data_IF_993907767028
#
_entry.id   IF_993907767028
#
_cell.length_a   1.000
_cell.length_b   1.000
_cell.length_c   1.000
_cell.angle_alpha   90.00
_cell.angle_beta   90.00
_cell.angle_gamma   90.00
#
_symmetry.space_group_name_H-M   'P 1'
#
loop_
_entity.id
_entity.type
_entity.pdbx_description
1 polymer ?
#
# COMPACT_ATOMS: atom_id res chain seq x y z
N UNK A 1 9.46 61.89 -10.40
CA UNK A 1 8.67 60.17 -10.26
C UNK A 1 9.94 59.23 -9.78
N UNK A 2 9.39 58.98 -8.23
CA UNK A 2 10.50 57.90 -8.42
C UNK A 2 9.98 56.58 -7.84
N UNK A 3 10.23 56.04 -8.26
CA UNK A 3 9.40 54.12 -8.28
C UNK A 3 10.67 53.51 -7.06
N UNK A 4 10.05 53.44 -6.09
CA UNK A 4 10.71 52.36 -4.92
C UNK A 4 10.56 51.13 -5.22
N UNK A 5 11.96 50.35 -5.05
CA UNK A 5 12.14 48.78 -5.44
C UNK A 5 11.43 47.87 -3.72
N UNK A 6 10.83 47.46 -4.62
CA UNK A 6 10.30 46.36 -3.47
C UNK A 6 11.51 45.32 -3.28
N UNK A 7 11.92 45.36 -2.54
CA UNK A 7 13.14 44.04 -1.98
C UNK A 7 12.23 43.05 -1.23
N UNK A 8 11.89 42.09 -2.02
CA UNK A 8 11.43 41.17 -0.87
C UNK A 8 12.66 40.03 -0.37
N UNK A 9 12.72 39.83 0.83
CA UNK A 9 13.36 39.07 1.50
C UNK A 9 12.82 37.59 1.88
N UNK A 10 13.83 36.33 1.32
CA UNK A 10 13.42 35.20 1.56
C UNK A 10 13.85 35.10 2.85
N UNK A 11 12.73 34.71 3.84
CA UNK A 11 13.32 34.29 4.99
C UNK A 11 12.63 32.92 5.85
N UNK A 12 13.16 31.89 5.89
CA UNK A 12 12.83 30.92 6.63
C UNK A 12 11.67 29.54 6.46
N UNK A 13 12.52 29.08 5.41
CA UNK A 13 11.85 27.81 5.30
C UNK A 13 10.73 26.41 5.38
N UNK A 14 11.48 27.07 7.18
CA UNK A 14 10.06 25.39 8.26
C UNK A 14 9.47 26.17 8.28
N UNK A 15 8.77 27.76 8.23
CA UNK A 15 7.61 28.08 8.61
C UNK A 15 6.56 27.04 7.31
N UNK A 16 7.21 27.99 5.86
CA UNK A 16 6.67 27.52 4.47
C UNK A 16 6.05 25.90 4.74
N UNK A 17 6.76 24.97 5.17
CA UNK A 17 6.03 23.76 5.28
C UNK A 17 5.02 23.09 6.03
N UNK A 18 5.48 24.22 7.17
CA UNK A 18 4.02 23.97 8.61
C UNK A 18 2.93 24.56 8.07
N UNK A 19 2.87 25.74 7.37
CA UNK A 19 1.62 26.61 6.61
C UNK A 19 1.21 25.63 5.86
N UNK A 20 1.77 24.98 4.55
CA UNK A 20 0.78 24.54 3.72
C UNK A 20 0.11 22.94 4.41
N UNK A 21 1.06 22.23 5.38
CA UNK A 21 0.55 21.04 5.99
C UNK A 21 -1.12 21.58 7.07
N UNK A 22 -0.78 22.98 7.37
CA UNK A 22 -1.94 23.06 8.09
C UNK A 22 -2.97 23.68 7.40
N UNK A 23 -2.66 24.45 6.09
CA UNK A 23 -3.57 24.92 5.06
C UNK A 23 -4.41 23.44 4.59
N UNK A 24 -3.77 22.03 4.65
CA UNK A 24 -4.59 21.19 4.64
C UNK A 24 -5.27 20.09 5.51
N UNK A 25 -5.27 20.92 6.81
CA UNK A 25 -5.76 20.64 7.69
C UNK A 25 -5.22 19.19 8.80
N UNK A 26 -3.65 18.48 8.54
CA UNK A 26 -3.33 17.79 8.60
C UNK A 26 -2.44 18.07 10.08
N UNK A 27 -2.65 17.34 11.15
CA UNK A 27 -2.07 17.63 12.19
C UNK A 27 -1.11 16.84 12.27
N UNK A 28 0.02 17.23 12.66
CA UNK A 28 1.63 16.67 12.44
C UNK A 28 0.75 15.79 14.03
N UNK A 29 0.61 14.18 13.63
CA UNK A 29 0.52 13.22 15.27
C UNK A 29 1.85 13.38 15.28
N UNK A 30 2.41 13.09 16.49
CA UNK A 30 3.55 12.46 17.09
C UNK A 30 3.44 11.16 16.76
N UNK A 31 4.02 10.63 16.36
CA UNK A 31 3.77 8.67 16.75
C UNK A 31 4.77 7.78 17.03
N UNK A 32 4.99 6.98 17.86
CA UNK A 32 6.22 6.57 17.84
C UNK A 32 6.70 5.25 16.94
N UNK A 33 6.50 5.72 15.64
CA UNK A 33 7.03 5.01 14.70
C UNK A 33 6.80 6.22 13.15
N UNK A 34 7.66 5.18 12.26
CA UNK A 34 7.49 6.61 10.84
C UNK A 34 7.46 5.47 9.86
N UNK A 35 6.72 5.82 8.76
CA UNK A 35 6.46 5.41 7.63
C UNK A 35 7.51 5.53 6.56
N UNK A 36 8.46 4.23 6.21
CA UNK A 36 9.37 4.16 5.22
C UNK A 36 9.23 3.55 3.83
N UNK A 37 8.03 3.07 4.06
CA UNK A 37 7.54 2.39 2.60
C UNK A 37 6.18 2.47 2.66
N UNK A 38 5.29 2.54 1.09
CA UNK A 38 4.04 2.14 1.50
C UNK A 38 3.69 1.55 -0.69
N UNK A 39 2.99 1.35 -0.47
CA UNK A 39 2.46 0.13 -1.80
C UNK A 39 1.13 -0.89 -1.57
N UNK A 40 0.93 0.13 -2.96
CA UNK A 40 -1.33 0.06 -3.06
C UNK A 40 -1.48 -0.96 -3.99
N UNK A 41 -2.01 -2.29 -3.88
CA UNK A 41 -2.37 -2.95 -4.54
C UNK A 41 -3.79 -3.92 -4.04
N UNK A 42 -4.10 -3.69 -5.46
CA UNK A 42 -5.74 -4.34 -5.34
C UNK A 42 -6.49 -3.92 -4.69
N UNK A 43 -6.70 -2.51 -4.00
CA UNK A 43 -7.33 -1.79 -3.01
C UNK A 43 -6.56 -1.95 -1.30
N UNK A 44 -5.30 -2.98 -1.36
CA UNK A 44 -4.98 -2.67 -0.14
C UNK A 44 -3.89 -1.86 -0.15
N UNK A 45 -3.29 -1.78 0.96
CA UNK A 45 -2.10 -0.88 1.33
C UNK A 45 -1.05 -1.55 2.09
N UNK A 46 0.19 -2.04 1.56
CA UNK A 46 1.02 -2.73 2.37
C UNK A 46 2.12 -2.06 2.56
N UNK A 47 2.99 -1.67 3.88
CA UNK A 47 3.67 -0.23 4.36
C UNK A 47 4.68 -1.00 5.21
N UNK A 48 5.87 0.03 5.36
CA UNK A 48 6.93 -0.11 6.19
C UNK A 48 7.00 0.89 6.69
N UNK A 49 7.19 0.22 8.45
CA UNK A 49 7.62 1.11 9.52
C UNK A 49 8.76 0.73 10.47
N UNK A 50 9.51 2.20 10.79
CA UNK A 50 10.44 2.12 11.86
C UNK A 50 9.99 2.66 12.87
N UNK A 51 10.25 1.95 14.09
CA UNK A 51 10.25 2.63 15.47
C UNK A 51 10.74 3.61 16.09
N UNK A 52 10.59 5.04 16.08
CA UNK A 52 11.37 5.84 16.33
C UNK A 52 11.08 6.21 17.87
N UNK A 53 10.38 5.88 18.56
CA UNK A 53 10.29 5.82 20.39
C UNK A 53 9.68 4.96 20.91
N UNK A 54 9.84 4.53 22.14
CA UNK A 54 8.98 3.72 23.05
C UNK A 54 10.07 2.27 23.24
N UNK A 55 9.47 1.07 23.00
CA UNK A 55 10.26 -0.46 23.34
C UNK A 55 10.15 -0.96 21.77
N UNK A 56 11.10 -1.18 21.82
CA UNK A 56 11.70 -1.77 20.10
C UNK A 56 12.19 -0.34 19.42
N UNK A 57 12.85 1.24 19.91
CA UNK A 57 13.70 1.48 19.65
C UNK A 57 14.05 1.36 17.96
N UNK A 58 14.20 1.69 16.74
CA UNK A 58 15.29 0.75 15.54
C UNK A 58 15.13 0.08 15.02
N UNK A 59 13.60 -0.83 15.82
CA UNK A 59 12.99 -2.12 14.87
C UNK A 59 12.45 -1.38 14.11
N UNK A 60 12.24 -2.32 12.68
CA UNK A 60 12.00 -1.81 11.17
C UNK A 60 11.17 -2.95 10.71
N UNK A 61 10.04 -2.75 10.47
CA UNK A 61 8.95 -3.52 9.85
C UNK A 61 8.79 -3.49 8.10
N UNK A 62 9.32 -4.04 7.73
CA UNK A 62 9.45 -3.59 5.70
C UNK A 62 8.44 -3.87 5.05
N UNK A 63 7.56 -4.40 5.63
CA UNK A 63 6.63 -5.06 4.68
C UNK A 63 5.44 -5.74 5.55
N UNK A 64 4.66 -4.86 5.69
CA UNK A 64 3.44 -5.37 6.63
C UNK A 64 2.20 -5.25 5.55
N UNK A 65 1.59 -5.84 5.77
CA UNK A 65 0.37 -6.60 5.06
C UNK A 65 -1.06 -5.72 5.26
N UNK A 66 -1.41 -4.98 4.39
CA UNK A 66 -2.64 -4.52 4.69
C UNK A 66 -3.95 -4.91 5.24
N UNK A 67 -4.89 -4.74 6.17
CA UNK A 67 -5.63 -5.78 6.87
C UNK A 67 -7.42 -5.63 6.24
N UNK A 68 -7.13 -4.44 5.21
CA UNK A 68 -8.47 -3.74 4.45
C UNK A 68 -8.59 -3.22 3.47
N UNK A 69 -9.61 -2.89 2.92
CA UNK A 69 -9.39 -1.89 1.58
C UNK A 69 -9.02 -0.69 2.02
N UNK A 70 -8.56 0.17 1.72
CA UNK A 70 -7.64 1.46 2.19
C UNK A 70 -9.24 2.47 1.34
N UNK A 71 -9.79 3.38 2.14
CA UNK A 71 -10.24 4.71 1.59
C UNK A 71 -9.78 5.63 0.64
N UNK A 72 -10.36 6.34 -0.43
CA UNK A 72 -10.47 7.07 -1.10
C UNK A 72 -9.27 7.97 -1.05
N UNK A 73 -9.43 8.72 -0.14
CA UNK A 73 -7.68 9.97 0.35
C UNK A 73 -6.60 9.48 0.37
N UNK A 74 -6.22 7.95 0.42
CA UNK A 74 -5.25 6.96 0.39
C UNK A 74 -4.99 7.11 -1.25
N UNK A 75 -6.13 6.66 -2.08
CA UNK A 75 -6.35 6.66 -3.58
C UNK A 75 -5.98 7.66 -3.81
N UNK A 76 -6.26 8.57 -3.76
CA UNK A 76 -6.36 9.86 -4.36
C UNK A 76 -4.94 10.93 -4.00
N UNK A 77 -4.31 10.30 -2.84
CA UNK A 77 -2.43 10.71 -2.21
C UNK A 77 -1.92 9.99 -3.19
N UNK A 78 -2.21 8.73 -3.82
CA UNK A 78 -1.21 8.22 -4.71
C UNK A 78 -0.79 8.48 -5.85
N UNK A 79 -2.73 8.98 -6.58
CA UNK A 79 -3.11 9.07 -7.74
C UNK A 79 -2.26 10.92 -8.04
N UNK A 80 -1.90 11.05 -7.04
CA UNK A 80 -1.58 12.84 -7.63
C UNK A 80 -0.02 12.44 -7.83
N UNK A 81 0.43 10.93 -7.55
CA UNK A 81 2.12 11.27 -7.79
C UNK A 81 2.47 10.90 -9.41
N UNK A 82 0.89 10.59 -9.80
CA UNK A 82 1.28 10.04 -11.38
C UNK A 82 2.19 11.51 -12.35
N UNK A 83 1.65 12.73 -11.83
CA UNK A 83 2.30 13.46 -12.67
C UNK A 83 3.65 13.98 -12.43
N UNK A 84 4.19 13.58 -11.00
CA UNK A 84 5.85 13.35 -10.62
C UNK A 84 6.37 12.51 -11.37
N UNK A 85 5.64 11.52 -11.31
CA UNK A 85 6.43 10.30 -12.08
C UNK A 85 6.65 10.14 -13.69
N UNK A 86 5.14 10.85 -13.99
CA UNK A 86 5.43 11.59 -15.83
C UNK A 86 6.69 12.85 -15.92
N UNK A 87 6.55 13.70 -14.74
CA UNK A 87 7.41 14.38 -14.72
C UNK A 87 9.08 14.00 -15.03
N UNK A 88 9.12 12.86 -13.96
CA UNK A 88 10.46 12.55 -13.98
C UNK A 88 10.94 11.49 -15.66
N UNK A 89 9.47 11.18 -16.47
CA UNK A 89 10.21 10.23 -17.24
C UNK A 89 9.86 11.02 -18.46
N UNK A 90 10.52 12.24 -18.00
CA UNK A 90 10.52 13.90 -19.67
C UNK A 90 9.64 13.63 -20.22
N UNK A 91 8.15 13.11 -20.00
CA UNK A 91 7.06 13.26 -21.22
C UNK A 91 6.44 14.09 -21.58
N UNK A 92 6.18 15.17 -20.78
CA UNK A 92 5.99 16.67 -20.62
C UNK A 92 7.07 17.73 -21.57
N UNK A 93 8.41 17.08 -21.72
CA UNK A 93 9.87 17.98 -22.40
C UNK A 93 9.42 17.24 -23.93
N UNK A 94 9.41 16.08 -24.14
CA UNK A 94 9.33 15.58 -25.44
C UNK A 94 7.94 15.85 -26.23
N UNK A 95 6.75 16.18 -25.47
CA UNK A 95 5.47 16.27 -26.03
C UNK A 95 5.65 18.09 -25.99
N UNK A 96 6.45 19.08 -25.24
CA UNK A 96 6.56 20.03 -25.54
C UNK A 96 5.44 20.81 -25.24
N UNK A 97 4.96 20.44 -23.78
CA UNK A 97 4.48 21.13 -22.46
C UNK A 97 5.12 21.35 -21.52
N UNK A 98 4.75 22.96 -21.54
CA UNK A 98 5.72 23.61 -20.42
C UNK A 98 4.38 23.76 -18.75
N UNK A 99 5.24 22.84 -17.71
CA UNK A 99 4.44 23.11 -16.52
C UNK A 99 4.71 24.07 -15.59
N UNK A 100 3.66 24.92 -15.26
CA UNK A 100 3.74 26.09 -14.51
C UNK A 100 3.26 26.08 -13.26
N UNK A 101 2.68 24.86 -13.77
CA UNK A 101 1.81 24.31 -11.52
C UNK A 101 1.53 23.25 -11.57
N UNK A 102 2.59 22.42 -11.14
CA UNK A 102 2.23 20.78 -10.97
C UNK A 102 0.91 20.21 -10.69
N UNK A 103 0.40 21.02 -9.75
CA UNK A 103 -1.23 20.84 -9.21
C UNK A 103 -2.22 21.14 -10.34
N UNK A 104 -2.03 21.63 -11.38
CA UNK A 104 -3.13 21.65 -12.23
C UNK A 104 -3.31 20.38 -13.39
N UNK A 105 -1.72 19.61 -13.26
CA UNK A 105 -1.47 18.81 -14.59
C UNK A 105 -2.13 17.39 -13.70
N UNK A 106 -2.65 17.31 -12.72
CA UNK A 106 -2.97 15.92 -11.94
C UNK A 106 -3.80 15.30 -12.80
N UNK A 107 -4.72 15.87 -13.39
CA UNK A 107 -5.74 15.25 -14.24
C UNK A 107 -5.26 15.26 -15.98
N UNK A 108 -4.26 15.62 -16.21
CA UNK A 108 -3.31 16.14 -17.57
C UNK A 108 -3.58 14.65 -18.00
N UNK A 109 -4.04 14.49 -19.72
CA UNK A 109 -3.72 13.52 -20.50
C UNK A 109 -2.42 12.66 -20.42
N UNK A 110 -1.59 13.12 -20.36
CA UNK A 110 -0.44 12.70 -20.49
C UNK A 110 -0.13 12.05 -19.09
N UNK A 111 -0.42 12.52 -17.87
CA UNK A 111 -0.34 12.17 -16.45
C UNK A 111 -1.17 10.81 -16.27
N UNK A 112 -2.28 10.66 -17.12
CA UNK A 112 -3.34 9.12 -17.22
C UNK A 112 -2.50 7.83 -17.43
N UNK A 113 -1.66 8.16 -18.33
CA UNK A 113 -0.51 7.42 -18.97
C UNK A 113 0.14 6.21 -17.74
N UNK A 114 0.58 7.05 -16.42
CA UNK A 114 1.20 6.57 -15.61
C UNK A 114 0.21 6.17 -14.33
N UNK A 115 0.96 5.14 -13.57
CA UNK A 115 0.30 4.48 -12.52
C UNK A 115 1.28 4.25 -11.28
N UNK A 116 1.05 5.43 -10.47
CA UNK A 116 2.63 4.67 -9.15
C UNK A 116 1.74 3.68 -8.18
N UNK A 117 2.52 2.83 -7.64
CA UNK A 117 1.99 2.04 -6.70
C UNK A 117 2.88 1.60 -5.87
N UNK A 118 4.13 2.16 -5.85
CA UNK A 118 4.52 2.11 -4.45
C UNK A 118 5.58 3.36 -4.26
N UNK A 119 5.89 3.54 -2.95
CA UNK A 119 6.77 4.87 -2.78
C UNK A 119 7.47 3.57 -1.26
N UNK A 120 9.00 4.48 -1.60
CA UNK A 120 10.05 3.93 -0.51
C UNK A 120 11.26 5.10 -0.25
N UNK A 121 11.25 5.26 0.92
CA UNK A 121 11.51 6.40 1.79
C UNK A 121 13.19 5.63 2.04
N UNK A 122 14.06 6.65 2.12
CA UNK A 122 15.42 6.64 2.14
C UNK A 122 16.05 7.31 2.20
N UNK A 123 17.08 7.08 3.56
CA UNK A 123 17.71 8.53 4.32
C UNK A 123 17.60 8.40 6.20
N UNK A 124 18.33 9.13 6.24
CA UNK A 124 17.93 10.10 7.67
C UNK A 124 17.23 11.43 7.48
N UNK A 125 17.16 11.73 8.46
CA UNK A 125 16.09 13.44 8.68
C UNK A 125 16.31 14.18 7.73
N UNK A 126 17.77 14.31 8.22
CA UNK A 126 18.18 15.75 7.20
C UNK A 126 18.65 15.19 5.69
N UNK A 127 18.75 13.96 5.28
CA UNK A 127 19.16 13.25 3.86
C UNK A 127 17.96 12.41 3.46
N UNK A 128 17.04 12.67 3.19
CA UNK A 128 15.80 11.63 2.82
C UNK A 128 15.70 11.77 1.53
N UNK A 129 15.80 10.85 0.84
CA UNK A 129 15.53 10.25 -0.51
C UNK A 129 14.17 9.73 -0.74
N UNK A 130 13.64 9.74 -1.60
CA UNK A 130 12.24 9.08 -1.91
C UNK A 130 12.46 8.12 -3.51
N UNK A 131 12.17 7.06 -3.44
CA UNK A 131 12.01 6.07 -4.78
C UNK A 131 10.33 5.94 -4.89
N UNK A 132 10.14 6.37 -6.23
CA UNK A 132 9.02 6.16 -6.88
C UNK A 132 8.75 5.01 -7.55
N UNK A 133 7.89 4.03 -7.52
CA UNK A 133 7.80 2.34 -8.36
C UNK A 133 6.05 2.48 -9.08
N UNK A 134 6.12 2.79 -10.15
CA UNK A 134 4.85 2.91 -10.93
C UNK A 134 4.96 1.98 -12.09
N UNK A 135 3.84 2.05 -12.94
CA UNK A 135 3.87 2.11 -14.60
C UNK A 135 3.45 2.81 -15.16
N UNK A 136 3.94 2.56 -16.66
CA UNK A 136 3.49 3.40 -17.70
C UNK A 136 2.90 2.11 -18.79
N UNK A 137 1.36 3.50 -19.19
CA UNK A 137 1.02 2.33 -20.50
C UNK A 137 1.86 2.98 -21.86
N UNK A 138 2.31 2.04 -22.43
CA UNK A 138 2.32 2.09 -23.87
C UNK A 138 1.85 2.09 -25.20
N UNK A 139 1.16 2.74 -25.96
CA UNK A 139 -0.06 2.49 -26.77
C UNK A 139 0.56 1.73 -28.06
N UNK A 140 1.89 1.13 -28.53
CA UNK A 140 2.56 0.73 -29.03
C UNK A 140 2.55 -0.67 -28.92
N UNK A 141 2.54 -1.03 -28.01
CA UNK A 141 2.63 -2.41 -27.61
C UNK A 141 1.36 -2.84 -26.97
N UNK A 142 0.01 -1.97 -26.22
CA UNK A 142 -1.06 -2.46 -25.52
C UNK A 142 -0.56 -2.52 -23.87
N UNK A 143 0.42 -2.74 -23.55
CA UNK A 143 0.86 -3.31 -22.66
C UNK A 143 0.95 -1.80 -21.47
N UNK A 144 1.27 -2.02 -20.03
CA UNK A 144 2.02 -1.51 -19.31
C UNK A 144 3.81 -2.13 -18.86
N UNK A 145 4.77 -1.27 -18.76
CA UNK A 145 5.74 -1.19 -18.33
C UNK A 145 5.95 -0.73 -16.92
N UNK A 146 6.43 -1.32 -16.64
CA UNK A 146 7.03 -0.88 -15.05
C UNK A 146 8.09 -0.88 -14.88
N UNK A 147 8.69 0.76 -14.17
CA UNK A 147 9.69 0.74 -13.52
C UNK A 147 9.84 1.86 -12.39
N UNK A 148 10.98 2.22 -12.04
CA UNK A 148 11.15 3.09 -10.70
C UNK A 148 12.22 4.15 -10.71
N UNK A 149 12.10 5.19 -10.19
CA UNK A 149 12.66 6.41 -10.06
C UNK A 149 14.27 6.15 -9.77
N UNK A 150 15.06 7.11 -10.05
CA UNK A 150 16.08 6.91 -9.33
C UNK A 150 15.82 7.82 -7.80
N UNK A 151 16.83 7.85 -7.32
CA UNK A 151 16.80 8.19 -5.68
C UNK A 151 16.45 10.23 -5.95
N UNK A 152 15.91 10.35 -5.62
CA UNK A 152 14.97 11.78 -5.51
C UNK A 152 15.24 12.49 -4.20
N UNK A 153 16.52 13.31 -3.88
CA UNK A 153 16.39 13.91 -2.36
C UNK A 153 15.45 14.69 -2.66
N UNK A 154 14.86 15.67 -0.95
CA UNK A 154 14.40 16.35 -0.78
C UNK A 154 14.94 17.44 -0.70
N UNK A 155 15.91 17.77 -0.74
CA UNK A 155 16.82 18.94 -0.27
C UNK A 155 16.78 19.66 -1.73
N UNK A 156 17.94 20.84 -1.46
CA UNK A 156 17.85 21.70 -2.49
C UNK A 156 18.93 21.34 -3.55
N UNK A 157 19.59 20.20 -2.79
CA UNK A 157 20.39 19.60 -3.95
C UNK A 157 19.61 18.93 -4.97
N UNK A 158 18.68 18.73 -4.85
CA UNK A 158 17.95 18.29 -5.82
C UNK A 158 17.82 18.39 -6.63
N UNK A 159 17.67 17.65 -8.10
CA UNK A 159 17.96 17.99 -9.41
C UNK A 159 16.14 18.46 -9.98
N UNK A 160 15.48 17.89 -9.13
CA UNK A 160 13.79 17.54 -9.61
C UNK A 160 13.35 19.43 -9.33
N UNK A 161 13.04 20.00 -10.08
CA UNK A 161 12.25 21.10 -9.90
C UNK A 161 11.25 21.55 -8.67
N UNK A 162 10.67 20.33 -8.73
CA UNK A 162 9.10 20.26 -7.68
C UNK A 162 9.23 19.42 -6.62
N UNK A 163 10.52 19.45 -5.84
CA UNK A 163 11.06 18.20 -4.85
C UNK A 163 10.36 18.93 -3.73
N UNK A 164 9.76 20.38 -3.67
CA UNK A 164 8.97 20.72 -2.37
C UNK A 164 7.66 20.21 -2.80
N UNK A 165 6.83 20.09 -3.45
CA UNK A 165 5.49 19.61 -3.72
C UNK A 165 5.51 18.36 -3.78
N UNK A 166 6.64 17.09 -4.35
CA UNK A 166 6.78 15.82 -3.76
C UNK A 166 7.38 15.69 -2.43
N UNK A 167 7.85 16.37 -2.24
CA UNK A 167 7.72 16.19 -0.26
C UNK A 167 6.73 16.46 0.54
N UNK A 168 6.27 17.24 0.18
CA UNK A 168 4.81 17.48 0.87
C UNK A 168 3.66 16.29 0.31
N UNK A 169 3.76 15.90 -0.74
CA UNK A 169 2.93 14.91 -1.06
C UNK A 169 3.05 13.66 -0.55
N UNK A 170 4.84 13.22 -0.43
CA UNK A 170 5.12 12.01 0.28
C UNK A 170 4.51 12.17 1.96
N UNK A 171 4.63 13.30 2.31
CA UNK A 171 4.24 13.78 3.84
C UNK A 171 2.69 13.33 4.13
N UNK A 172 1.65 14.09 2.91
CA UNK A 172 0.86 13.26 3.12
C UNK A 172 0.30 12.24 2.56
N UNK A 173 1.36 11.22 1.56
CA UNK A 173 0.97 9.70 1.81
C UNK A 173 1.29 8.97 3.15
N UNK A 174 2.21 9.42 3.44
CA UNK A 174 2.78 8.85 4.79
C UNK A 174 1.80 8.85 6.62
N UNK A 175 0.98 10.02 6.15
CA UNK A 175 -0.09 10.26 7.12
C UNK A 175 -1.53 9.52 6.62
N UNK A 176 -1.73 9.55 5.54
CA UNK A 176 -2.52 8.28 4.99
C UNK A 176 -2.41 6.98 5.51
N UNK A 177 -1.04 6.70 5.43
CA UNK A 177 -0.37 5.38 5.50
C UNK A 177 -0.84 4.90 7.08
N UNK A 178 -0.53 6.08 8.20
CA UNK A 178 -0.32 6.20 9.03
C UNK A 178 -1.76 5.79 9.94
N UNK A 179 -3.03 6.57 9.19
CA UNK A 179 -4.44 6.52 9.70
C UNK A 179 -4.95 5.29 8.86
N UNK A 180 -4.57 4.92 8.12
CA UNK A 180 -4.31 3.57 7.25
C UNK A 180 -4.16 2.44 8.55
N UNK A 181 -2.96 2.11 8.79
CA UNK A 181 -2.46 1.22 10.04
C UNK A 181 -3.00 1.20 11.13
N UNK A 182 -3.77 2.78 11.77
CA UNK A 182 -4.41 3.28 12.91
C UNK A 182 -5.99 2.14 12.71
N UNK A 183 -6.46 1.96 12.01
CA UNK A 183 -7.71 1.31 11.11
C UNK A 183 -8.78 2.05 10.16
N UNK A 184 -7.94 3.07 9.64
CA UNK A 184 -8.79 3.99 8.28
C UNK A 184 -9.42 3.15 7.52
N UNK A 185 -9.70 1.58 6.96
CA UNK A 185 -9.60 0.55 6.46
C UNK A 185 -11.37 0.59 6.44
N UNK A 186 -11.87 -0.20 5.44
CA UNK A 186 -13.08 -0.84 5.18
C UNK A 186 -12.85 -2.50 4.64
N UNK A 187 -13.31 -3.58 5.93
CA UNK A 187 -13.00 -4.43 5.44
C UNK A 187 -14.44 -5.40 4.15
N UNK A 188 -13.21 -6.07 3.23
CA UNK A 188 -14.09 -6.51 2.59
C UNK A 188 -15.64 -7.20 3.03
N UNK A 189 -16.67 -7.45 1.80
CA UNK A 189 -17.51 -7.60 2.65
C UNK A 189 -17.15 -9.92 2.68
N UNK A 190 -17.34 -10.03 3.32
CA UNK A 190 -17.04 -11.59 3.55
C UNK A 190 -18.82 -12.16 2.86
N UNK A 191 -19.12 -12.77 1.68
CA UNK A 191 -19.92 -13.75 1.08
C UNK A 191 -20.76 -14.85 2.00
N UNK A 192 -19.57 -14.81 3.40
CA UNK A 192 -20.55 -16.16 4.00
C UNK A 192 -21.15 -15.35 5.26
N UNK A 193 -21.44 -13.78 5.57
CA UNK A 193 -22.40 -13.33 6.15
C UNK A 193 -23.93 -13.44 6.10
N UNK A 194 -24.16 -13.09 4.39
CA UNK A 194 -25.64 -13.58 4.14
C UNK A 194 -26.51 -14.89 4.40
N UNK A 195 -25.52 -15.95 4.32
CA UNK A 195 -25.77 -17.24 4.25
C UNK A 195 -26.67 -17.22 5.76
N UNK A 196 -25.88 -16.79 6.54
CA UNK A 196 -26.41 -17.17 8.16
C UNK A 196 -27.14 -16.17 8.72
N UNK A 197 -28.09 -15.18 8.45
CA UNK A 197 -28.86 -14.44 8.10
C UNK A 197 -30.45 -14.95 7.83
N UNK A 198 -30.35 -15.58 6.44
CA UNK A 198 -31.58 -15.86 6.04
C UNK A 198 -32.27 -17.70 6.90
N UNK A 199 -31.08 -18.09 7.89
CA UNK A 199 -31.81 -19.60 7.85
C UNK A 199 -32.17 -19.27 9.54
N UNK A 200 -32.12 -18.20 10.05
CA UNK A 200 -32.54 -18.45 11.42
C UNK A 200 -34.18 -18.26 11.71
N UNK A 201 -34.44 -17.72 10.77
CA UNK A 201 -35.98 -17.14 10.47
C UNK A 201 -37.22 -18.31 10.14
N UNK A 202 -36.72 -19.41 9.72
CA UNK A 202 -37.94 -20.41 9.16
C UNK A 202 -37.95 -21.68 9.62
N UNK A 203 -37.13 -22.00 10.74
CA UNK A 203 -37.23 -23.54 11.76
C UNK A 203 -37.84 -24.05 13.02
N UNK A 204 -38.75 -22.72 13.34
CA UNK A 204 -39.04 -23.08 14.62
C UNK A 204 -40.60 -22.80 14.42
N UNK A 205 -41.06 -24.24 13.95
CA UNK A 205 -42.46 -24.57 13.72
C UNK A 205 -42.52 -25.65 12.76
N UNK A 206 -42.07 -26.70 13.17
CA UNK A 206 -42.43 -28.08 12.81
C UNK A 206 -41.63 -29.10 13.36
N UNK A 207 -41.67 -29.58 14.41
CA UNK A 207 -41.19 -31.13 15.09
C UNK A 207 -41.55 -31.12 16.78
N UNK A 208 -42.52 -31.07 16.92
CA UNK A 208 -42.67 -31.91 17.76
C UNK A 208 -44.24 -32.98 17.45
N UNK A 209 -43.68 -34.26 18.30
CA UNK A 209 -44.03 -35.68 17.72
C UNK A 209 -43.07 -36.42 16.91
N UNK A 210 -41.74 -36.48 17.57
CA UNK A 210 -41.22 -37.69 16.93
C UNK A 210 -40.24 -38.31 17.92
N UNK A 211 -40.42 -37.84 19.28
CA UNK A 211 -39.55 -38.35 20.61
C UNK A 211 -40.34 -39.36 21.83
N UNK A 212 -41.66 -39.48 21.07
CA UNK A 212 -42.45 -40.44 21.74
C UNK A 212 -42.49 -42.01 21.81
N UNK A 213 -42.17 -42.17 20.48
CA UNK A 213 -42.09 -43.95 19.77
C UNK A 213 -40.73 -44.17 19.41
N UNK A 214 -39.40 -44.87 20.47
CA UNK A 214 -38.74 -45.71 20.24
C UNK A 214 -37.44 -45.84 21.66
N UNK A 215 -38.67 -45.98 22.83
CA UNK A 215 -38.26 -46.92 23.61
C UNK A 215 -38.92 -47.85 23.42
N UNK A 216 -38.08 -49.27 23.05
CA UNK A 216 -38.35 -50.73 23.61
C UNK A 216 -37.09 -51.58 22.55
N UNK A 217 -36.53 -52.38 23.37
CA UNK A 217 -35.30 -52.99 22.91
C UNK A 217 -33.95 -52.25 22.43
N UNK A 218 -32.74 -53.03 23.33
CA UNK A 218 -32.63 -53.81 24.40
C UNK A 218 -30.79 -54.63 23.83
N UNK A 219 -30.37 -54.46 24.82
CA UNK A 219 -29.33 -55.16 24.66
C UNK A 219 -27.97 -55.82 23.94
N UNK A 220 -26.80 -55.57 24.53
CA UNK A 220 -25.44 -56.29 24.68
C UNK A 220 -24.42 -56.04 23.26
N UNK A 221 -23.55 -56.35 23.98
CA UNK A 221 -21.93 -57.36 23.77
C UNK A 221 -21.07 -56.19 23.30
N UNK A 222 -19.76 -55.74 23.31
CA UNK A 222 -18.61 -56.61 24.47
C UNK A 222 -17.91 -57.02 23.30
N UNK A 223 -16.59 -57.14 23.33
CA UNK A 223 -15.13 -57.38 22.97
C UNK A 223 -14.80 -56.16 21.29
N UNK A 224 -13.87 -55.85 21.98
CA UNK A 224 -11.89 -56.62 22.27
C UNK A 224 -11.41 -56.78 21.22
N UNK A 225 -9.97 -56.56 21.34
CA UNK A 225 -8.64 -56.98 20.23
C UNK A 225 -8.55 -56.22 19.33
N UNK A 226 -6.74 -55.34 19.76
CA UNK A 226 -5.65 -55.81 19.36
C UNK A 226 -5.17 -55.34 17.43
N UNK A 227 -4.29 -54.97 17.33
CA UNK A 227 -2.99 -55.31 16.57
C UNK A 227 -3.61 -54.82 15.12
N UNK A 228 -2.48 -53.54 14.64
CA UNK A 228 -1.07 -54.29 13.95
C UNK A 228 -1.06 -53.00 13.17
N UNK A 229 0.77 -53.01 13.52
CA UNK A 229 1.63 -51.90 12.53
C UNK A 229 1.39 -52.00 10.73
N UNK A 230 1.72 -51.11 10.07
CA UNK A 230 2.18 -51.03 8.85
C UNK A 230 3.63 -50.14 8.48
N UNK A 231 4.64 -50.19 8.72
CA UNK A 231 5.92 -49.97 8.10
C UNK A 231 5.69 -49.69 6.35
N UNK A 232 5.88 -48.69 6.09
CA UNK A 232 6.65 -48.94 4.54
C UNK A 232 7.24 -47.93 4.18
N UNK A 233 8.49 -48.46 4.20
CA UNK A 233 9.80 -47.46 3.24
C UNK A 233 9.27 -46.95 2.26
N UNK A 234 8.81 -45.82 2.09
CA UNK A 234 9.46 -45.27 0.75
C UNK A 234 10.62 -45.08 0.11
N UNK A 235 11.18 -45.76 -0.29
CA UNK A 235 12.86 -45.36 -0.80
C UNK A 235 12.31 -44.68 -2.64
N UNK A 236 12.74 -43.55 -2.47
CA UNK A 236 12.86 -42.85 -4.02
C UNK A 236 14.25 -42.98 -4.60
N UNK A 237 14.47 -43.60 -5.10
CA UNK A 237 15.93 -43.03 -6.33
C UNK A 237 15.58 -42.58 -7.09
N UNK A 238 15.99 -41.63 -7.85
CA UNK A 238 16.41 -40.78 -8.57
C UNK A 238 17.27 -39.87 -9.10
N UNK A 239 18.55 -39.86 -8.68
CA UNK A 239 19.66 -38.98 -9.22
C UNK A 239 19.51 -39.04 -10.54
N UNK A 240 18.89 -38.29 -11.37
CA UNK A 240 18.97 -38.08 -12.98
C UNK A 240 19.82 -36.70 -13.41
N UNK A 241 21.24 -36.77 -12.80
CA UNK A 241 22.02 -36.18 -13.88
C UNK A 241 22.18 -36.57 -15.54
N UNK A 242 21.64 -35.85 -16.16
CA UNK A 242 22.16 -36.08 -17.63
C UNK A 242 21.66 -34.64 -18.62
N UNK A 243 23.22 -34.61 -18.67
CA UNK A 243 23.64 -33.93 -20.11
C UNK A 243 23.18 -32.50 -20.57
N UNK A 244 24.01 -31.90 -20.51
CA UNK A 244 25.02 -31.13 -21.89
C UNK A 244 23.76 -30.78 -23.02
N UNK A 245 23.38 -29.42 -23.33
CA UNK A 245 23.66 -28.79 -24.53
C UNK A 245 23.32 -27.17 -24.28
N UNK A 246 24.34 -26.68 -24.68
CA UNK A 246 24.13 -25.38 -25.53
C UNK A 246 25.34 -25.05 -25.72
N UNK A 247 25.23 -25.19 -27.22
CA UNK A 247 25.89 -24.16 -28.71
C UNK A 247 26.94 -22.57 -28.27
#
# INVERSE_FOLDING_TARGET
MSRKKLTVTLGNNSKVVASVAEALGLKETKRPYKIVSASINDGFCNYGFEVTEGVGLGDQHPNVKGAGLYKNDLGEAFGKLHVHFACIDDVFKHSNTEIDDIDKFHIHELTSLYHVTSIKIVGAEENETVVITGSKHISCTGGRTGFSTPRIPFDELSSYQWHNELRALINLIREEVSLYKEGKYTLPDSEDEELSHKEKGKHIKQRTILDQIKETEGENSDTGTDDESDETEGLDPADIDLESNRV
#
